data_IF_718879330063
#
_entry.id   IF_718879330063
#
_cell.length_a   1.000
_cell.length_b   1.000
_cell.length_c   1.000
_cell.angle_alpha   90.00
_cell.angle_beta   90.00
_cell.angle_gamma   90.00
#
_symmetry.space_group_name_H-M   'P 1'
#
loop_
_entity.id
_entity.type
_entity.pdbx_description
1 polymer ?
#
# COMPACT_ATOMS: atom_id res chain seq x y z
N UNK A 1 -8.92 -12.10 -5.30
CA UNK A 1 -10.21 -12.70 -5.14
C UNK A 1 -10.99 -10.82 -6.09
N UNK A 2 -11.55 -10.92 -6.75
CA UNK A 2 -12.46 -9.94 -7.51
C UNK A 2 -13.89 -10.17 -6.80
N UNK A 3 -14.37 -9.15 -6.43
CA UNK A 3 -16.26 -8.72 -5.67
C UNK A 3 -16.65 -7.90 -6.78
N UNK A 4 -17.74 -7.96 -7.54
CA UNK A 4 -18.20 -7.41 -7.99
C UNK A 4 -19.76 -7.10 -7.72
N UNK A 5 -20.15 -5.82 -7.37
CA UNK A 5 -21.29 -5.23 -6.42
C UNK A 5 -21.86 -4.17 -6.89
N UNK A 6 -23.62 -4.36 -6.09
CA UNK A 6 -24.43 -3.08 -6.43
C UNK A 6 -24.72 -2.94 -5.01
N UNK A 7 -24.60 -1.92 -4.66
CA UNK A 7 -24.91 -1.00 -3.62
C UNK A 7 -26.30 -0.46 -4.18
N UNK A 8 -27.34 -0.80 -3.18
CA UNK A 8 -28.81 0.21 -3.25
C UNK A 8 -29.05 1.39 -2.24
N UNK A 9 -29.66 1.96 -2.26
CA UNK A 9 -30.30 3.39 -1.25
C UNK A 9 -30.77 3.15 0.01
N UNK A 10 -31.74 1.62 0.11
CA UNK A 10 -31.88 1.21 0.78
C UNK A 10 -30.67 0.15 2.49
N UNK A 11 -29.40 0.80 1.66
CA UNK A 11 -28.27 -0.06 2.46
C UNK A 11 -27.76 -1.54 1.91
N UNK A 12 -28.35 -2.10 0.96
CA UNK A 12 -28.23 -3.51 0.74
C UNK A 12 -26.73 -3.54 -0.51
N UNK A 13 -25.91 -4.50 -0.48
CA UNK A 13 -25.25 -4.68 -1.52
C UNK A 13 -25.69 -5.70 -2.15
N UNK A 14 -25.79 -6.07 -3.66
CA UNK A 14 -25.86 -7.56 -3.90
C UNK A 14 -24.52 -7.78 -4.80
N UNK A 15 -24.33 -8.61 -4.24
CA UNK A 15 -22.62 -8.95 -4.74
C UNK A 15 -22.55 -10.71 -5.13
N UNK A 16 -21.80 -10.44 -6.07
CA UNK A 16 -21.17 -11.15 -7.20
C UNK A 16 -19.54 -11.91 -6.89
N UNK A 17 -18.89 -13.28 -5.94
CA UNK A 17 -17.45 -12.91 -5.47
C UNK A 17 -17.64 -14.28 -5.42
N UNK A 18 -16.21 -15.39 -4.62
CA UNK A 18 -15.64 -16.35 -4.69
C UNK A 18 -16.69 -16.93 -3.56
N UNK A 19 -17.10 -16.02 -2.64
CA UNK A 19 -17.35 -15.90 -1.73
C UNK A 19 -19.28 -16.58 -1.48
N UNK A 20 -19.93 -16.12 -2.64
CA UNK A 20 -20.82 -16.77 -3.37
C UNK A 20 -20.65 -17.70 -4.26
N UNK A 21 -19.93 -17.99 -5.07
CA UNK A 21 -19.66 -19.62 -5.70
C UNK A 21 -19.16 -20.24 -4.17
N UNK A 22 -18.54 -19.99 -3.27
CA UNK A 22 -18.26 -21.23 -2.40
C UNK A 22 -19.62 -21.68 -1.71
N UNK A 23 -20.60 -20.95 -1.59
CA UNK A 23 -21.85 -20.89 -1.30
C UNK A 23 -22.60 -21.38 -1.83
N UNK A 24 -22.48 -22.18 -3.05
CA UNK A 24 -22.84 -22.63 -4.10
C UNK A 24 -24.10 -21.61 -4.55
N UNK A 25 -23.84 -20.24 -4.72
CA UNK A 25 -25.48 -19.04 -5.45
C UNK A 25 -24.59 -18.46 -6.24
N UNK A 26 -25.17 -17.78 -7.13
CA UNK A 26 -24.61 -16.62 -8.01
C UNK A 26 -24.46 -15.37 -7.29
N UNK A 27 -25.33 -14.98 -6.62
CA UNK A 27 -24.87 -13.70 -5.63
C UNK A 27 -25.13 -13.97 -4.51
N UNK A 28 -24.59 -12.71 -3.35
CA UNK A 28 -25.32 -12.64 -1.98
C UNK A 28 -25.92 -11.37 -1.49
N UNK A 29 -26.75 -11.51 -0.69
CA UNK A 29 -27.33 -9.60 -0.47
C UNK A 29 -26.52 -9.69 0.95
N UNK A 30 -26.04 -8.12 1.08
CA UNK A 30 -25.52 -7.87 2.12
C UNK A 30 -26.31 -6.59 2.77
N UNK A 31 -26.81 -6.43 3.78
CA UNK A 31 -27.57 -5.74 4.38
C UNK A 31 -27.59 -5.59 5.55
N UNK A 32 -28.84 -4.96 6.67
CA UNK A 32 -28.88 -4.96 7.78
C UNK A 32 -29.05 -6.18 8.49
N UNK A 33 -29.30 -7.24 7.83
CA UNK A 33 -29.54 -8.73 8.57
C UNK A 33 -28.09 -9.17 8.89
N UNK A 34 -27.13 -8.39 7.94
CA UNK A 34 -25.25 -9.26 8.32
C UNK A 34 -24.60 -7.52 9.13
N UNK A 35 -24.80 -6.90 9.65
CA UNK A 35 -25.20 -5.03 9.76
C UNK A 35 -23.73 -4.23 9.24
N UNK A 36 -24.38 -4.91 7.75
CA UNK A 36 -23.71 -4.14 6.41
C UNK A 36 -24.98 -3.22 6.12
N UNK A 37 -24.17 -1.52 6.10
CA UNK A 37 -24.55 -0.89 5.26
C UNK A 37 -24.06 0.12 4.23
N UNK A 38 -24.02 -0.28 2.86
CA UNK A 38 -23.55 0.49 1.70
C UNK A 38 -23.79 1.97 1.49
N UNK A 39 -24.06 2.72 2.36
CA UNK A 39 -24.90 4.09 1.94
C UNK A 39 -23.64 4.95 2.91
N UNK A 40 -22.87 4.15 3.99
CA UNK A 40 -21.90 4.62 4.71
C UNK A 40 -20.62 4.26 4.16
N UNK A 41 -20.71 3.57 3.22
CA UNK A 41 -19.04 3.27 2.77
C UNK A 41 -18.54 4.26 1.77
N UNK A 42 -17.72 4.13 2.00
CA UNK A 42 -16.56 5.47 1.09
C UNK A 42 -16.75 5.15 -0.49
N UNK A 43 -16.68 4.06 -0.83
CA UNK A 43 -16.79 4.03 -2.36
C UNK A 43 -18.05 4.28 -2.90
N UNK A 44 -19.42 4.30 -1.80
CA UNK A 44 -20.80 4.90 -2.17
C UNK A 44 -20.83 6.05 -2.35
N UNK A 45 -20.18 6.61 -0.98
CA UNK A 45 -20.35 7.81 -1.04
C UNK A 45 -19.99 9.07 -2.02
N UNK A 46 -18.36 8.50 -2.50
CA UNK A 46 -17.71 9.11 -3.48
C UNK A 46 -18.24 8.98 -5.04
N UNK A 47 -18.49 7.48 -5.28
CA UNK A 47 -19.36 7.43 -6.69
C UNK A 47 -20.38 8.32 -6.37
N UNK A 48 -21.24 8.59 -5.47
CA UNK A 48 -22.95 9.07 -5.32
C UNK A 48 -22.70 10.53 -5.69
N UNK A 49 -21.38 10.85 -5.21
CA UNK A 49 -21.46 13.02 -5.67
C UNK A 49 -20.54 12.81 -6.97
N UNK A 50 -20.67 11.76 -7.37
CA UNK A 50 -19.37 11.60 -8.94
C UNK A 50 -19.72 10.84 -10.49
N UNK A 51 -19.93 11.90 -11.63
CA UNK A 51 -20.39 11.13 -12.41
C UNK A 51 -19.70 10.47 -13.12
N UNK A 52 -18.24 10.63 -12.44
CA UNK A 52 -16.95 9.60 -12.62
C UNK A 52 -16.49 8.17 -12.38
N UNK A 53 -15.87 7.30 -12.94
CA UNK A 53 -14.69 6.24 -12.11
C UNK A 53 -14.90 6.61 -10.56
N UNK A 54 -15.06 6.68 -9.76
CA UNK A 54 -14.15 7.19 -8.59
C UNK A 54 -13.22 5.58 -7.96
N UNK A 55 -11.95 5.68 -7.44
CA UNK A 55 -11.21 4.29 -6.92
C UNK A 55 -11.16 5.17 -5.50
N UNK A 56 -11.33 4.15 -4.83
CA UNK A 56 -11.22 4.56 -3.35
C UNK A 56 -9.30 4.23 -3.02
N UNK A 57 -8.94 4.76 -2.18
CA UNK A 57 -7.68 4.79 -1.46
C UNK A 57 -7.96 3.21 -0.92
N UNK A 58 -6.73 2.10 -0.49
CA UNK A 58 -6.68 1.04 -0.01
C UNK A 58 -7.40 1.22 1.36
N UNK A 59 -8.43 0.21 1.65
CA UNK A 59 -8.72 -0.28 2.91
C UNK A 59 -9.40 -1.30 3.04
N UNK A 60 -10.02 -1.80 4.58
CA UNK A 60 -9.86 -3.24 5.04
C UNK A 60 -11.69 -3.31 4.46
N UNK A 61 -11.77 -4.19 3.33
CA UNK A 61 -13.40 -5.02 2.99
C UNK A 61 -13.28 -5.63 4.03
N UNK A 62 -15.29 -5.10 4.31
CA UNK A 62 -16.18 -5.60 5.16
C UNK A 62 -16.66 -6.83 5.41
N UNK A 63 -16.26 -7.26 4.17
CA UNK A 63 -16.82 -9.04 4.14
C UNK A 63 -15.69 -9.89 4.09
N UNK A 64 -14.53 -9.45 3.31
CA UNK A 64 -13.44 -10.33 3.22
C UNK A 64 -12.28 -10.02 4.51
N UNK A 65 -11.90 -8.87 5.08
CA UNK A 65 -11.34 -8.76 6.31
C UNK A 65 -10.00 -8.26 5.28
N UNK A 66 -9.53 -8.13 4.22
CA UNK A 66 -8.62 -7.94 3.38
C UNK A 66 -8.84 -6.67 2.93
N UNK A 67 -7.25 -6.29 2.66
CA UNK A 67 -6.98 -5.05 1.74
C UNK A 67 -7.63 -5.08 0.64
N UNK A 68 -7.83 -3.94 0.46
CA UNK A 68 -8.79 -3.56 -1.23
C UNK A 68 -8.83 -2.43 -1.47
N UNK A 69 -8.46 -2.00 -3.12
CA UNK A 69 -9.18 -0.98 -4.01
C UNK A 69 -11.00 -1.29 -4.44
N UNK A 70 -11.37 0.19 -4.47
CA UNK A 70 -12.46 -0.33 -4.95
C UNK A 70 -12.82 0.59 -6.24
N UNK A 71 -12.88 0.34 -7.38
CA UNK A 71 -13.29 1.07 -8.22
C UNK A 71 -15.07 1.18 -8.29
N UNK A 72 -15.58 2.35 -8.30
CA UNK A 72 -16.94 2.38 -8.02
C UNK A 72 -17.63 3.83 -9.06
N UNK A 73 -18.99 3.43 -9.10
CA UNK A 73 -19.62 4.60 -9.87
C UNK A 73 -21.07 4.68 -9.63
N UNK A 74 -21.47 5.42 -10.09
CA UNK A 74 -22.98 5.95 -9.86
C UNK A 74 -23.78 5.12 -11.41
N UNK A 75 -24.79 4.54 -10.60
CA UNK A 75 -25.62 3.71 -11.97
C UNK A 75 -26.88 4.75 -12.32
N UNK A 76 -27.30 5.23 -13.16
CA UNK A 76 -28.58 5.57 -13.28
C UNK A 76 -29.27 5.13 -14.59
N UNK A 77 -30.65 4.73 -14.77
CA UNK A 77 -31.64 4.55 -16.06
C UNK A 77 -32.85 5.56 -16.05
N UNK A 78 -32.99 5.61 -16.97
CA UNK A 78 -33.89 6.92 -17.24
C UNK A 78 -33.48 8.35 -16.23
N UNK A 79 -32.26 8.67 -16.27
CA UNK A 79 -31.68 9.98 -15.58
C UNK A 79 -32.42 9.62 -14.20
N UNK A 80 -32.77 8.66 -13.66
CA UNK A 80 -32.87 8.18 -12.01
C UNK A 80 -31.66 7.75 -11.60
N UNK A 81 -31.28 7.69 -10.48
CA UNK A 81 -30.21 7.22 -9.73
C UNK A 81 -30.82 5.53 -9.16
N UNK A 82 -30.14 4.54 -9.50
CA UNK A 82 -30.01 3.55 -9.25
C UNK A 82 -29.56 2.47 -8.42
N UNK A 83 -28.45 2.78 -7.91
CA UNK A 83 -27.46 2.81 -7.08
C UNK A 83 -25.86 2.56 -7.53
N UNK A 84 -24.75 2.23 -6.92
CA UNK A 84 -23.67 2.37 -6.88
C UNK A 84 -22.81 0.67 -7.40
N UNK A 85 -22.02 0.83 -8.61
CA UNK A 85 -21.31 -0.32 -9.01
C UNK A 85 -20.34 -0.13 -8.10
N UNK A 86 -19.71 -1.44 -7.67
CA UNK A 86 -18.48 -1.61 -7.10
C UNK A 86 -17.81 -2.52 -7.68
N UNK A 87 -16.55 -2.59 -7.76
CA UNK A 87 -15.75 -3.81 -8.03
C UNK A 87 -14.29 -3.71 -7.06
N UNK A 88 -14.44 -4.62 -6.15
CA UNK A 88 -12.99 -4.55 -5.52
C UNK A 88 -11.94 -5.35 -5.90
N UNK A 89 -10.64 -5.17 -5.91
CA UNK A 89 -9.56 -5.65 -6.38
C UNK A 89 -8.72 -6.39 -5.23
N UNK A 90 -8.94 -7.03 -4.92
CA UNK A 90 -8.25 -7.59 -3.30
C UNK A 90 -6.31 -7.27 -3.38
N UNK A 91 -5.94 -6.44 -2.66
CA UNK A 91 -4.33 -5.95 -2.50
C UNK A 91 -3.36 -6.85 -2.29
N UNK A 92 -3.78 -8.42 -1.79
CA UNK A 92 -3.27 -9.06 -1.45
C UNK A 92 -2.32 -9.62 -2.51
N UNK A 93 -2.77 -10.02 -3.37
CA UNK A 93 -1.88 -10.17 -4.55
C UNK A 93 -0.67 -8.90 -4.86
N UNK A 94 -0.62 -7.88 -4.77
CA UNK A 94 0.25 -6.68 -4.99
C UNK A 94 1.15 -6.66 -3.74
N UNK A 95 0.45 -6.66 -2.55
CA UNK A 95 1.21 -7.14 -1.23
C UNK A 95 2.60 -8.16 -1.58
N UNK A 96 2.05 -9.31 -2.13
CA UNK A 96 2.65 -10.23 -2.17
C UNK A 96 3.87 -10.20 -3.12
N UNK A 97 3.35 -9.63 -4.24
CA UNK A 97 4.46 -9.05 -5.32
C UNK A 97 5.39 -8.03 -5.01
N UNK A 98 5.14 -7.00 -3.71
CA UNK A 98 5.92 -6.01 -3.06
C UNK A 98 6.87 -7.02 -2.52
N UNK A 99 6.18 -7.94 -1.33
CA UNK A 99 7.03 -8.74 -0.71
C UNK A 99 8.29 -9.08 -0.96
N UNK A 100 7.81 -9.64 -2.69
CA UNK A 100 9.12 -10.30 -3.63
C UNK A 100 9.77 -9.58 -4.22
N UNK A 101 9.67 -8.23 -4.30
CA UNK A 101 11.03 -7.34 -5.23
C UNK A 101 12.17 -7.18 -4.02
N UNK A 102 13.16 -7.37 -4.69
CA UNK A 102 14.69 -7.13 -4.40
C UNK A 102 15.07 -5.83 -3.80
N UNK A 103 15.79 -5.88 -2.72
CA UNK A 103 15.70 -4.45 -1.79
C UNK A 103 15.09 -4.35 -0.43
N UNK A 104 15.12 -3.98 0.20
CA UNK A 104 14.31 -3.31 1.60
C UNK A 104 13.28 -2.37 1.18
N UNK A 105 12.60 -3.00 0.03
CA UNK A 105 10.87 -1.78 -0.75
C UNK A 105 9.94 -1.91 0.47
N UNK A 106 9.13 -0.57 0.38
CA UNK A 106 7.91 -0.84 1.09
C UNK A 106 7.45 0.76 0.50
N UNK A 107 5.75 0.30 1.07
CA UNK A 107 4.87 1.32 0.18
C UNK A 107 3.70 2.12 1.53
N UNK A 108 4.18 2.84 1.24
CA UNK A 108 2.65 3.77 2.12
C UNK A 108 1.31 3.68 1.01
N UNK A 109 0.35 3.57 1.73
CA UNK A 109 -1.26 4.43 1.28
C UNK A 109 -1.29 5.73 1.04
N UNK A 110 -2.36 6.28 0.46
CA UNK A 110 -2.51 7.47 0.76
C UNK A 110 -2.76 8.27 1.51
N UNK A 111 -2.70 7.66 2.47
CA UNK A 111 -3.26 8.23 4.44
C UNK A 111 -1.77 7.99 5.08
N UNK A 112 -0.62 8.14 3.84
CA UNK A 112 0.86 7.64 4.79
C UNK A 112 1.04 6.22 5.62
N UNK A 113 -0.40 5.75 5.73
CA UNK A 113 -0.23 4.32 6.54
C UNK A 113 0.94 3.15 5.85
N UNK A 114 1.69 2.54 6.24
CA UNK A 114 2.55 0.99 6.17
C UNK A 114 1.11 0.26 5.29
N UNK A 115 1.43 -0.39 3.76
CA UNK A 115 0.62 -0.96 3.48
C UNK A 115 0.93 -2.40 2.45
N UNK A 116 2.64 -2.55 2.22
CA UNK A 116 3.04 -3.53 1.83
C UNK A 116 4.31 -3.58 1.84
N UNK A 117 5.63 -4.23 2.62
CA UNK A 117 6.92 -4.09 2.63
C UNK A 117 7.31 -5.79 2.17
N UNK A 118 8.50 -5.70 1.75
CA UNK A 118 9.26 -6.70 1.31
C UNK A 118 9.93 -7.34 3.19
N UNK A 119 10.40 -6.07 4.02
CA UNK A 119 10.92 -6.93 5.11
C UNK A 119 9.28 -6.51 5.94
N UNK A 120 8.78 -7.54 6.55
CA UNK A 120 7.54 -8.02 7.38
C UNK A 120 7.36 -7.23 8.28
N UNK A 121 8.65 -7.34 9.16
CA UNK A 121 8.59 -6.88 10.34
C UNK A 121 8.12 -5.17 10.03
N UNK A 122 7.94 -4.18 9.09
CA UNK A 122 7.74 -2.73 9.42
C UNK A 122 6.82 -2.97 9.09
N UNK A 123 5.30 -3.83 8.62
CA UNK A 123 4.48 -3.81 8.93
C UNK A 123 3.76 -3.97 10.47
N UNK A 124 4.50 -4.02 11.31
CA UNK A 124 4.15 -3.83 12.88
C UNK A 124 3.67 -2.74 13.03
N UNK A 125 2.63 -2.42 13.20
CA UNK A 125 2.31 -1.45 13.69
C UNK A 125 2.81 -0.25 15.17
N UNK A 126 3.81 -0.49 15.34
CA UNK A 126 5.00 -0.21 16.72
C UNK A 126 5.88 0.55 15.91
N UNK A 127 6.10 0.23 14.51
CA UNK A 127 7.00 0.97 14.04
C UNK A 127 6.93 2.57 13.51
N UNK A 128 7.63 3.24 13.66
CA UNK A 128 7.51 4.57 13.18
C UNK A 128 8.16 5.26 12.18
N UNK A 129 6.94 4.83 10.98
CA UNK A 129 7.92 5.65 10.03
C UNK A 129 7.27 6.66 9.83
N UNK A 130 7.28 8.19 10.62
CA UNK A 130 7.22 9.70 10.69
C UNK A 130 8.66 9.92 10.15
N UNK A 131 9.90 9.53 10.63
CA UNK A 131 11.17 9.91 10.26
C UNK A 131 11.94 9.90 8.41
N UNK A 132 11.25 8.17 7.99
CA UNK A 132 11.05 8.63 6.54
C UNK A 132 10.31 9.39 5.70
N UNK A 133 8.89 9.71 6.10
CA UNK A 133 8.26 9.89 5.56
C UNK A 133 8.67 11.59 5.98
N UNK A 134 9.43 12.15 6.26
CA UNK A 134 9.95 13.65 6.91
C UNK A 134 10.43 13.81 6.14
N UNK A 135 11.63 12.85 5.72
CA UNK A 135 12.76 13.30 5.00
C UNK A 135 12.30 13.07 3.20
N UNK A 136 11.46 11.93 3.30
CA UNK A 136 11.27 12.08 1.83
C UNK A 136 10.44 13.42 1.49
N UNK A 137 9.50 13.79 2.16
CA UNK A 137 8.55 15.54 2.10
C UNK A 137 9.64 16.47 2.02
N UNK A 138 10.80 16.59 2.73
CA UNK A 138 12.22 17.73 2.23
C UNK A 138 12.91 17.41 1.13
N UNK A 139 13.01 15.98 0.21
CA UNK A 139 13.70 15.36 -0.68
C UNK A 139 12.77 15.27 -1.90
N UNK A 140 11.81 15.26 -2.03
CA UNK A 140 11.68 14.79 -2.97
C UNK A 140 11.54 13.58 -3.37
N UNK A 141 10.85 13.37 -4.97
CA UNK A 141 11.07 11.63 -5.41
C UNK A 141 12.27 11.54 -5.92
N UNK A 142 12.74 10.31 -6.14
CA UNK A 142 13.81 9.61 -6.22
C UNK A 142 15.13 10.11 -5.58
N UNK A 143 14.98 11.20 -4.97
CA UNK A 143 16.54 11.62 -4.28
C UNK A 143 16.71 11.42 -2.96
N UNK A 144 17.94 10.61 -2.87
CA UNK A 144 18.37 9.52 -1.62
C UNK A 144 18.65 10.91 -0.81
N UNK A 145 18.16 10.40 0.83
CA UNK A 145 18.31 11.14 1.48
C UNK A 145 18.53 10.61 3.03
N UNK A 146 19.63 10.89 4.24
CA UNK A 146 19.60 10.79 5.05
C UNK A 146 18.86 10.44 6.73
N UNK A 147 18.47 9.33 6.71
CA UNK A 147 17.50 9.73 8.26
C UNK A 147 17.73 8.79 9.45
N UNK A 148 17.64 8.64 10.53
CA UNK A 148 17.63 8.13 11.90
C UNK A 148 16.12 7.52 12.20
N UNK A 149 15.80 6.02 12.47
CA UNK A 149 15.30 5.26 13.75
C UNK A 149 16.06 4.33 14.48
N UNK A 150 15.11 4.59 15.39
CA UNK A 150 15.90 3.99 16.79
C UNK A 150 17.30 4.36 16.60
N UNK A 151 17.85 5.36 16.49
CA UNK A 151 19.16 6.01 17.13
C UNK A 151 20.52 5.29 15.81
N UNK A 152 20.06 4.67 14.66
CA UNK A 152 20.30 3.83 13.31
C UNK A 152 20.43 5.27 12.41
N UNK A 153 21.63 4.98 11.46
CA UNK A 153 21.94 6.30 10.58
C UNK A 153 21.31 5.03 9.57
N UNK A 154 20.48 5.80 8.20
CA UNK A 154 19.63 5.02 7.54
C UNK A 154 19.98 6.06 6.13
N UNK A 155 19.87 5.32 4.57
CA UNK A 155 19.51 6.05 3.53
C UNK A 155 18.70 5.70 3.22
N UNK A 156 17.76 6.51 2.23
CA UNK A 156 16.61 6.43 1.62
C UNK A 156 16.05 6.96 0.20
N UNK A 157 15.36 6.42 -0.35
CA UNK A 157 14.83 7.03 -1.43
C UNK A 157 13.15 6.90 -1.84
N UNK A 158 12.32 7.72 -1.39
CA UNK A 158 11.05 7.12 -1.94
C UNK A 158 10.64 8.08 -3.49
N UNK A 159 8.86 7.79 -3.76
CA UNK A 159 8.60 8.33 -4.65
C UNK A 159 7.31 8.07 -4.89
N UNK A 160 5.82 8.91 -5.42
CA UNK A 160 4.53 8.99 -5.89
C UNK A 160 4.65 8.06 -6.80
N UNK A 161 3.84 7.17 -6.54
CA UNK A 161 3.17 6.23 -7.55
C UNK A 161 1.52 6.04 -7.48
N UNK A 162 1.35 7.07 -8.42
CA UNK A 162 -0.34 7.45 -8.49
C UNK A 162 -0.62 7.87 -6.92
N UNK A 163 -1.73 7.08 -5.67
CA UNK A 163 -1.38 7.86 -4.92
C UNK A 163 -1.02 6.97 -3.41
N UNK A 164 0.03 6.31 -4.01
CA UNK A 164 0.88 5.15 -3.14
C UNK A 164 2.28 6.03 -2.94
N UNK A 165 2.88 5.81 -1.80
CA UNK A 165 4.54 6.48 -1.97
C UNK A 165 5.19 4.65 -1.72
N UNK A 166 5.93 4.58 -2.89
CA UNK A 166 6.80 3.57 -2.61
C UNK A 166 8.15 4.10 -2.02
N UNK A 167 8.97 3.36 -1.53
CA UNK A 167 9.92 3.87 -0.39
C UNK A 167 11.24 2.08 -0.42
N UNK A 168 12.41 2.77 -0.95
CA UNK A 168 13.80 2.06 -0.27
C UNK A 168 14.74 2.36 0.43
N UNK A 169 14.82 1.73 1.71
CA UNK A 169 15.68 2.42 2.53
C UNK A 169 16.90 0.96 3.04
N UNK A 170 18.02 1.54 3.37
CA UNK A 170 19.30 0.60 3.72
C UNK A 170 19.56 1.39 5.20
N UNK A 171 20.58 0.53 6.02
CA UNK A 171 21.19 0.90 6.81
C UNK A 171 22.85 1.33 6.70
N UNK A 172 22.74 2.88 7.09
CA UNK A 172 24.26 2.97 6.79
C UNK A 172 25.61 2.31 6.75
N UNK A 173 25.58 1.40 7.47
CA UNK A 173 26.57 0.54 7.91
C UNK A 173 26.49 -0.24 6.91
N UNK A 174 25.43 -0.65 6.25
CA UNK A 174 25.39 -2.05 5.55
C UNK A 174 25.78 -1.02 3.74
N UNK A 175 25.77 0.08 3.85
CA UNK A 175 26.17 0.87 2.40
C UNK A 175 27.68 1.11 2.65
N UNK A 176 28.53 1.93 4.08
CA UNK A 176 29.74 2.33 4.26
C UNK A 176 30.57 0.91 4.50
N UNK A 177 29.90 -0.09 5.27
CA UNK A 177 30.92 -1.34 5.77
C UNK A 177 31.60 -1.80 4.61
N UNK A 178 31.50 -2.12 3.33
CA UNK A 178 32.10 -2.79 2.49
C UNK A 178 32.99 -1.87 1.78
N UNK A 179 32.99 -0.22 1.71
CA UNK A 179 33.98 0.80 1.04
C UNK A 179 35.09 0.84 2.42
N UNK A 180 34.51 0.83 3.83
CA UNK A 180 35.73 1.37 4.76
C UNK A 180 36.52 -0.23 4.75
N UNK A 181 36.45 -1.24 4.69
CA UNK A 181 36.89 -2.85 4.29
C UNK A 181 38.03 -2.57 3.05
N UNK A 182 36.96 -1.95 2.20
CA UNK A 182 38.26 -1.64 0.78
C UNK A 182 39.49 -0.70 1.13
N UNK A 183 39.08 0.27 1.58
CA UNK A 183 40.14 1.33 1.95
C UNK A 183 41.04 0.73 3.20
N UNK A 184 40.62 0.42 4.09
CA UNK A 184 41.37 -0.51 4.98
C UNK A 184 42.40 -1.33 4.27
N UNK A 185 42.23 -2.19 3.30
CA UNK A 185 43.06 -3.37 2.67
C UNK A 185 44.31 -1.96 1.89
N UNK A 186 43.63 -1.42 1.30
CA UNK A 186 44.18 -0.64 0.50
C UNK A 186 45.17 0.24 1.45
N UNK A 187 44.84 0.70 2.66
CA UNK A 187 46.29 1.31 3.06
C UNK A 187 47.22 0.77 3.71
N UNK A 188 46.84 -0.61 4.08
CA UNK A 188 47.88 -1.88 4.50
C UNK A 188 48.71 -1.62 3.68
N UNK A 189 48.15 -1.92 1.95
CA UNK A 189 49.04 -2.42 1.09
C UNK A 189 49.68 -0.87 0.83
N UNK A 190 49.50 0.01 1.07
CA UNK A 190 50.20 1.00 1.21
C UNK A 190 51.45 1.12 2.11
N UNK A 191 51.38 0.70 3.39
CA UNK A 191 52.18 0.40 4.41
C UNK A 191 53.22 -0.44 4.15
N UNK A 192 53.08 -1.48 3.26
CA UNK A 192 53.58 -3.00 3.20
C UNK A 192 54.21 -2.23 1.93
N UNK A 193 54.03 -1.38 1.04
CA UNK A 193 54.89 -0.92 -0.11
C UNK A 193 56.11 -0.10 0.37
N UNK A 194 55.36 1.04 1.38
CA UNK A 194 56.44 1.41 1.88
C UNK A 194 57.58 0.97 2.59
N UNK A 195 57.40 0.09 3.50
CA UNK A 195 58.13 -0.53 4.58
C UNK A 195 58.97 -1.47 3.74
N UNK A 196 58.94 -1.82 2.24
CA UNK A 196 59.42 -2.63 1.58
C UNK A 196 60.88 -2.06 0.75
N UNK A 197 60.10 -0.09 0.30
CA UNK A 197 60.95 0.71 0.11
C UNK A 197 62.19 0.99 0.49
#
# INVERSE_FOLDING_TARGET
MLAVYIGLDNGENIMSSDLSEKKNTNITINGKANNYNATTREWYKEARNSNQINITPAYIDAISNEYCITYSKALYKDGKFIGVLGIDILLTSLQDQIARTPGNTFVFDNKDKIFAATNEALLDPSVDHSPVLNAYKLNGDNNFFSYKLNNEERLGACTKVFAYTACITESADIINKPIFKAAYIQVIALIVMISIS
#
